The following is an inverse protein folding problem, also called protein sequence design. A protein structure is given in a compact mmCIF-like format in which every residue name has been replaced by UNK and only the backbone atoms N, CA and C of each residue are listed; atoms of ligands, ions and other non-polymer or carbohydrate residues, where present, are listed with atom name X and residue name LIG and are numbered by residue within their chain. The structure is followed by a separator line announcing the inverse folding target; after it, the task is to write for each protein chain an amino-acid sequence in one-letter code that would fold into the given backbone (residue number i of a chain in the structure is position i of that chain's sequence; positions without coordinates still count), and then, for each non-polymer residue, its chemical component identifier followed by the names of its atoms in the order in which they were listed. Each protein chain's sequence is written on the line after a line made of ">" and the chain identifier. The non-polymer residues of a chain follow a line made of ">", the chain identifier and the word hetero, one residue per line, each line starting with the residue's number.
data_IF_201611123315
#
_entry.id   IF_201611123315
#
_cell.length_a   1.000
_cell.length_b   1.000
_cell.length_c   1.000
_cell.angle_alpha   90.00
_cell.angle_beta   90.00
_cell.angle_gamma   90.00
#
_symmetry.space_group_name_H-M   'P 1'
#
loop_
_entity.id
_entity.type
_entity.pdbx_description
1 polymer ?
#
# COMPACT_ATOMS: atom_id res chain seq x y z
N UNK A 1 21.47 -15.24 -24.10
CA UNK A 1 20.59 -14.84 -22.90
C UNK A 1 18.94 -15.02 -23.13
N UNK A 2 18.11 -16.41 -22.89
CA UNK A 2 16.83 -15.96 -23.17
C UNK A 2 16.64 -15.84 -22.01
N UNK A 3 16.08 -14.25 -22.21
CA UNK A 3 15.19 -13.28 -21.53
C UNK A 3 13.43 -14.46 -20.99
N UNK A 4 13.50 -14.75 -20.18
CA UNK A 4 12.36 -15.12 -19.57
C UNK A 4 11.32 -14.25 -19.42
N UNK A 5 10.48 -14.53 -20.09
CA UNK A 5 9.14 -13.66 -20.11
C UNK A 5 8.09 -13.18 -18.63
N UNK A 6 8.28 -12.15 -18.84
CA UNK A 6 7.76 -11.43 -17.12
C UNK A 6 6.16 -12.30 -16.69
N UNK A 7 7.01 -13.33 -15.63
CA UNK A 7 5.37 -13.66 -15.14
C UNK A 7 4.83 -12.99 -14.02
N UNK A 8 3.82 -12.51 -13.74
CA UNK A 8 2.70 -12.52 -12.67
C UNK A 8 2.84 -13.23 -11.93
N UNK A 9 2.20 -13.51 -10.46
CA UNK A 9 2.58 -14.85 -9.87
C UNK A 9 1.00 -15.08 -8.99
N UNK A 10 0.12 -13.63 -9.30
CA UNK A 10 -1.31 -13.47 -8.16
C UNK A 10 -2.28 -13.90 -9.05
N UNK A 11 -2.83 -15.25 -8.28
CA UNK A 11 -3.68 -15.75 -9.39
C UNK A 11 -5.33 -14.97 -9.11
N UNK A 12 -6.35 -15.18 -10.18
CA UNK A 12 -7.38 -14.39 -10.20
C UNK A 12 -7.31 -12.80 -9.95
N UNK A 13 -6.00 -12.31 -10.36
CA UNK A 13 -5.55 -10.85 -10.28
C UNK A 13 -4.92 -10.66 -11.34
N UNK A 14 -5.24 -8.92 -11.72
CA UNK A 14 -4.67 -8.45 -12.86
C UNK A 14 -3.56 -7.65 -12.01
N UNK A 15 -2.71 -6.99 -12.69
CA UNK A 15 -1.27 -6.22 -12.10
C UNK A 15 -2.26 -4.96 -11.45
N UNK A 16 -2.92 -4.49 -12.54
CA UNK A 16 -3.38 -3.61 -12.26
C UNK A 16 -4.51 -3.30 -10.58
N UNK A 17 -5.19 -4.18 -11.04
CA UNK A 17 -6.02 -4.71 -10.00
C UNK A 17 -5.58 -5.15 -8.47
N UNK A 18 -4.20 -5.69 -8.60
CA UNK A 18 -3.28 -5.48 -7.38
C UNK A 18 -2.82 -4.38 -6.79
N UNK A 19 -2.29 -3.75 -7.37
CA UNK A 19 -1.88 -2.64 -7.24
C UNK A 19 -2.69 -1.24 -6.88
N UNK A 20 -3.96 -1.44 -7.14
CA UNK A 20 -5.06 -0.79 -6.87
C UNK A 20 -5.69 -1.60 -4.92
N UNK A 21 -5.58 -2.94 -5.20
CA UNK A 21 -5.99 -2.86 -3.70
C UNK A 21 -4.77 -2.81 -2.32
N UNK A 22 -3.42 -2.87 -3.24
CA UNK A 22 -2.68 -2.17 -2.44
C UNK A 22 -2.12 -1.56 -1.97
N UNK A 23 -2.44 -0.37 -2.72
CA UNK A 23 -2.79 1.31 -2.74
C UNK A 23 -3.85 1.16 -1.18
N UNK A 24 -5.08 0.52 -1.84
CA UNK A 24 -5.89 0.98 -1.02
C UNK A 24 -5.72 0.19 0.60
N UNK A 25 -5.19 -0.74 0.80
CA UNK A 25 -4.54 -1.35 1.97
C UNK A 25 -3.82 -0.50 2.69
N UNK A 26 -2.73 0.27 2.38
CA UNK A 26 -1.98 1.27 2.69
C UNK A 26 -2.58 2.34 3.19
N UNK A 27 -3.32 2.89 2.24
CA UNK A 27 -3.43 4.39 2.81
C UNK A 27 -4.25 3.93 3.69
N UNK A 28 -5.41 3.31 3.93
CA UNK A 28 -6.14 2.60 5.35
C UNK A 28 -5.33 2.67 6.38
N UNK A 29 -4.21 1.72 6.09
CA UNK A 29 -3.34 1.41 7.22
C UNK A 29 -2.42 3.22 7.78
N UNK A 30 -1.95 3.56 6.93
CA UNK A 30 -1.28 5.29 7.01
C UNK A 30 -2.58 6.00 8.04
N UNK A 31 -3.62 5.75 7.64
CA UNK A 31 -5.01 6.54 7.82
C UNK A 31 -5.43 6.16 9.54
N UNK A 32 -5.25 4.80 9.46
CA UNK A 32 -5.51 3.98 11.18
C UNK A 32 -4.61 4.29 11.66
N UNK A 33 -3.23 4.59 11.65
CA UNK A 33 -2.07 4.87 12.59
C UNK A 33 -1.95 6.17 13.00
N UNK A 34 -2.49 7.26 11.70
CA UNK A 34 -2.72 8.50 12.13
C UNK A 34 -3.51 8.76 13.29
N UNK A 35 -4.95 8.34 13.49
CA UNK A 35 -5.93 8.13 14.07
C UNK A 35 -5.40 7.70 15.55
N UNK A 36 -4.72 6.49 15.13
CA UNK A 36 -4.01 6.21 16.60
C UNK A 36 -3.07 6.86 17.01
N UNK A 37 -2.33 7.58 16.52
CA UNK A 37 -1.40 8.46 17.05
C UNK A 37 -1.96 9.93 18.19
N UNK A 38 -3.18 10.40 17.24
CA UNK A 38 -3.62 11.17 17.77
C UNK A 38 -4.35 11.01 19.00
N UNK A 39 -5.08 9.43 19.24
CA UNK A 39 -5.29 9.05 20.21
C UNK A 39 -4.24 8.81 21.46
N UNK A 40 -3.10 8.40 21.11
CA UNK A 40 -2.15 8.57 22.13
C UNK A 40 -1.77 10.01 22.61
N UNK A 41 -1.70 10.78 21.98
CA UNK A 41 -1.09 12.63 22.20
C UNK A 41 -2.31 12.74 22.91
N UNK A 42 -3.45 12.57 22.77
CA UNK A 42 -4.77 13.21 23.83
C UNK A 42 -4.82 12.68 25.11
N UNK A 43 -4.42 11.08 25.12
CA UNK A 43 -3.73 10.37 26.39
C UNK A 43 -2.67 10.70 27.44
N UNK A 44 -1.79 11.43 26.63
CA UNK A 44 -0.75 11.96 27.10
C UNK A 44 -1.19 13.10 28.22
N UNK A 45 -2.09 13.58 27.47
CA UNK A 45 -2.03 14.84 28.10
C UNK A 45 -2.84 14.98 29.76
N UNK A 46 -3.51 13.31 30.25
CA UNK A 46 -4.00 12.80 31.11
C UNK A 46 -3.31 11.86 32.12
N UNK A 47 -2.37 11.60 31.58
CA UNK A 47 -1.32 10.24 32.46
C UNK A 47 -0.44 10.62 33.03
N UNK A 48 -0.28 9.79 33.81
CA UNK A 48 0.48 9.46 35.00
C UNK A 48 2.43 9.12 34.39
N UNK A 49 3.30 9.59 35.33
CA UNK A 49 4.43 9.36 34.77
C UNK A 49 4.96 8.16 34.23
N UNK A 50 4.47 7.09 34.61
CA UNK A 50 4.84 5.37 34.14
C UNK A 50 3.71 5.74 32.76
N UNK A 51 2.78 6.02 32.95
CA UNK A 51 1.89 5.84 31.58
C UNK A 51 2.25 6.64 30.61
N UNK A 52 2.57 7.89 30.72
CA UNK A 52 3.33 8.74 29.86
C UNK A 52 4.63 8.16 28.99
N UNK A 53 5.41 7.56 29.87
CA UNK A 53 6.64 6.88 29.39
C UNK A 53 6.34 5.28 28.01
N UNK A 54 5.13 4.90 29.05
CA UNK A 54 4.60 3.96 27.96
C UNK A 54 4.38 4.50 26.74
N UNK A 55 3.41 5.69 27.04
CA UNK A 55 2.68 6.36 25.77
C UNK A 55 3.82 6.67 24.15
N UNK A 56 4.69 7.46 24.93
CA UNK A 56 6.11 7.45 24.26
C UNK A 56 6.73 6.94 23.35
N UNK A 57 6.88 5.94 24.19
CA UNK A 57 7.50 4.78 23.15
C UNK A 57 6.41 3.82 22.37
N UNK A 58 5.26 3.77 22.74
CA UNK A 58 3.89 3.75 21.74
C UNK A 58 3.84 4.72 20.39
N UNK A 59 4.30 6.16 20.82
CA UNK A 59 4.37 7.27 19.98
C UNK A 59 5.11 6.63 18.79
N UNK A 60 6.47 6.77 19.09
CA UNK A 60 7.31 6.35 18.57
C UNK A 60 7.53 4.86 17.40
N UNK A 61 6.77 4.05 17.76
CA UNK A 61 6.56 2.96 17.06
C UNK A 61 5.53 3.10 16.40
N UNK A 62 4.61 3.53 16.37
CA UNK A 62 3.69 4.25 15.59
C UNK A 62 4.31 5.22 14.67
N UNK A 63 4.92 6.47 14.28
CA UNK A 63 5.93 6.77 13.65
C UNK A 63 6.54 6.94 12.78
N UNK A 64 7.15 5.32 13.17
CA UNK A 64 7.64 4.74 12.02
C UNK A 64 6.59 3.80 11.15
N UNK A 65 5.60 3.19 12.00
CA UNK A 65 4.20 2.35 10.79
C UNK A 65 4.30 3.94 9.89
N UNK A 66 3.84 4.85 10.55
CA UNK A 66 3.16 5.84 9.26
C UNK A 66 3.90 6.15 8.79
N UNK A 67 5.39 6.76 8.60
CA UNK A 67 6.42 7.04 7.85
C UNK A 67 6.34 5.57 6.62
N UNK A 68 6.43 4.43 6.85
CA UNK A 68 6.37 3.30 5.92
C UNK A 68 5.31 2.97 5.20
N UNK A 69 3.92 3.40 6.08
CA UNK A 69 2.81 2.75 5.14
C UNK A 69 2.47 4.37 3.89
N UNK A 70 2.96 5.76 4.84
CA UNK A 70 2.41 6.70 4.30
C UNK A 70 3.24 6.51 3.08
N UNK A 71 4.86 6.70 2.75
CA UNK A 71 5.72 6.01 1.70
C UNK A 71 5.49 4.70 0.52
N UNK A 72 4.34 4.08 1.51
CA UNK A 72 3.92 2.69 0.38
C UNK A 72 2.54 3.08 -0.57
N UNK A 73 2.07 3.44 0.55
CA UNK A 73 0.62 4.35 -0.09
C UNK A 73 0.81 5.32 -1.23
N UNK A 74 1.93 5.75 -1.45
CA UNK A 74 2.41 7.29 -2.43
C UNK A 74 2.56 6.72 -3.32
N UNK A 75 3.86 5.51 -3.22
CA UNK A 75 4.64 4.88 -4.23
C UNK A 75 3.05 3.81 -5.43
N UNK A 76 2.46 3.65 -4.57
CA UNK A 76 1.16 2.85 -5.36
C UNK A 76 0.44 3.42 -6.00
N UNK A 77 0.15 4.69 -5.26
CA UNK A 77 -0.82 5.79 -6.00
C UNK A 77 -0.28 6.21 -7.21
N UNK A 78 1.08 6.34 -7.48
CA UNK A 78 1.82 6.73 -8.21
C UNK A 78 1.20 5.50 -9.29
N UNK A 79 1.78 4.48 -8.91
CA UNK A 79 1.85 2.87 -9.91
C UNK A 79 0.17 3.43 -10.21
N UNK A 80 -0.62 3.32 -9.67
CA UNK A 80 -1.89 3.21 -10.17
C UNK A 80 -2.44 4.40 -11.40
N UNK A 81 -2.10 5.57 -10.91
CA UNK A 81 -2.03 6.18 -11.67
C UNK A 81 -1.43 6.91 -13.47
N UNK A 82 -0.54 5.58 -13.28
CA UNK A 82 1.00 5.41 -14.56
C UNK A 82 -0.43 4.67 -15.02
N UNK A 83 -1.14 3.20 -14.36
CA UNK A 83 -1.39 1.77 -14.84
C UNK A 83 -3.19 2.12 -15.91
N UNK A 84 -3.26 3.28 -15.27
CA UNK A 84 -4.36 3.75 -15.26
C UNK A 84 -4.87 5.19 -16.67
N UNK A 85 -3.33 5.66 -16.80
CA UNK A 85 -3.04 6.93 -17.88
C UNK A 85 -3.54 6.59 -18.88
N UNK A 86 -4.16 7.25 -19.27
CA UNK A 86 -4.77 7.23 -21.26
C UNK A 86 -3.33 7.07 -22.29
N UNK A 87 -1.95 7.55 -21.98
CA UNK A 87 -0.98 7.18 -22.77
C UNK A 87 -0.86 6.03 -22.33
N UNK A 88 -0.64 5.91 -21.36
CA UNK A 88 -0.61 3.65 -21.15
C UNK A 88 -0.93 3.23 -21.84
N UNK A 89 -2.26 2.88 -21.49
CA UNK A 89 -3.48 2.26 -22.39
C UNK A 89 -3.76 2.21 -23.29
N UNK A 90 -3.31 3.24 -24.22
CA UNK A 90 -3.08 3.53 -25.64
C UNK A 90 -1.84 3.28 -26.14
N UNK A 91 -0.78 2.94 -25.54
CA UNK A 91 0.38 2.49 -25.52
C UNK A 91 0.80 1.00 -25.83
N UNK A 92 -0.08 0.45 -24.70
CA UNK A 92 0.12 -0.95 -23.97
C UNK A 92 -1.26 -1.80 -24.41
N UNK A 93 -2.29 -0.91 -24.91
CA UNK A 93 -3.26 -1.95 -25.33
C UNK A 93 -4.32 -2.26 -24.22
N UNK A 94 -5.49 -2.48 -23.96
CA UNK A 94 -5.95 -2.79 -22.68
C UNK A 94 -6.27 -4.50 -23.00
N UNK A 95 -5.84 -5.02 -24.02
CA UNK A 95 -5.37 -6.88 -23.55
C UNK A 95 -4.47 -6.60 -23.49
N UNK A 96 -3.26 -5.72 -22.85
CA UNK A 96 -2.22 -6.54 -22.66
C UNK A 96 -2.14 -7.47 -20.94
N UNK A 97 -1.21 -7.95 -20.90
CA UNK A 97 -1.18 -8.84 -19.88
C UNK A 97 -1.46 -8.41 -18.50
N UNK A 98 -0.71 -6.83 -18.14
CA UNK A 98 -1.50 -6.06 -17.01
C UNK A 98 -2.51 -5.98 -16.38
N UNK A 99 -3.70 -6.38 -17.73
CA UNK A 99 -4.68 -5.62 -17.27
C UNK A 99 -5.26 -7.35 -17.24
N UNK A 100 -4.93 -8.55 -17.44
CA UNK A 100 -5.76 -9.60 -17.87
C UNK A 100 -5.97 -10.49 -15.97
N UNK A 101 -6.95 -10.57 -15.82
CA UNK A 101 -6.69 -11.55 -15.14
C UNK A 101 -6.31 -12.46 -15.45
N UNK A 102 -5.00 -13.07 -14.37
CA UNK A 102 -4.12 -14.24 -14.44
C UNK A 102 -4.99 -15.29 -14.04
N UNK A 103 -4.94 -16.53 -14.69
CA UNK A 103 -5.25 -17.73 -14.24
C UNK A 103 -3.72 -18.69 -14.40
N UNK A 104 -3.49 -19.32 -13.04
CA UNK A 104 -2.79 -20.18 -13.32
C UNK A 104 -3.73 -21.01 -14.30
N UNK A 105 -2.84 -21.58 -15.69
CA UNK A 105 -3.27 -22.48 -16.09
C UNK A 105 -2.17 -23.75 -15.69
N UNK A 106 -3.02 -24.94 -14.58
CA UNK A 106 -2.56 -25.71 -14.50
C UNK A 106 -2.17 -26.88 -15.57
N UNK A 107 -0.80 -26.85 -15.65
CA UNK A 107 0.15 -27.85 -16.81
C UNK A 107 -0.39 -28.99 -16.57
#
# INVERSE_FOLDING_TARGET
>A
MDSKEPGFLAENQSVVSLVDQLQNYFKNSYSHYKIKRSQYISQLEAADEAQAEQLRQELHEIEGEITIFGSLSDALSIASRLLHSKTVVDELGIDSEIYKVHHDTDD
#
